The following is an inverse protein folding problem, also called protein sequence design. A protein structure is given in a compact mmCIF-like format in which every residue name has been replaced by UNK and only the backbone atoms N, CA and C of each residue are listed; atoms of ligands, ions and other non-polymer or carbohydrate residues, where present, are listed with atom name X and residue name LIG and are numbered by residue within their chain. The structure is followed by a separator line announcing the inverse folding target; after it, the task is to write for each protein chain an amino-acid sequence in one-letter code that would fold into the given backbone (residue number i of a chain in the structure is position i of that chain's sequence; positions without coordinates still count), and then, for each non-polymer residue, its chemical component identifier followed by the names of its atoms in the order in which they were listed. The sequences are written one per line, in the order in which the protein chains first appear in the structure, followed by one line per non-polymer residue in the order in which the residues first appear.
data_IF_499280525049
#
_entry.id   IF_499280525049
#
_cell.length_a   1.000
_cell.length_b   1.000
_cell.length_c   1.000
_cell.angle_alpha   90.00
_cell.angle_beta   90.00
_cell.angle_gamma   90.00
#
_symmetry.space_group_name_H-M   'P 1'
#
loop_
_entity.id
_entity.type
_entity.pdbx_description
1 polymer ?
#
# COMPACT_ATOMS: atom_id res chain seq x y z
N UNK A 1 -5.87 8.80 10.83
CA UNK A 1 -5.93 7.11 9.75
C UNK A 1 -4.77 6.85 9.19
N UNK A 2 -4.15 5.91 9.13
CA UNK A 2 -2.51 5.68 8.26
C UNK A 2 -2.79 4.85 6.85
N UNK A 3 -2.83 5.29 5.69
CA UNK A 3 -2.74 5.23 4.50
C UNK A 3 -1.33 4.14 4.15
N UNK A 4 -1.24 2.53 4.28
CA UNK A 4 -0.63 2.06 3.32
C UNK A 4 -0.05 1.76 1.86
N UNK A 5 0.62 2.31 1.28
CA UNK A 5 1.02 1.73 0.06
C UNK A 5 2.15 1.17 -0.60
N UNK A 6 1.85 -0.43 -1.25
CA UNK A 6 2.74 -1.01 -1.95
C UNK A 6 2.41 -0.73 -3.60
N UNK A 7 3.88 -0.17 -3.60
CA UNK A 7 3.91 0.75 -5.30
C UNK A 7 4.57 -0.60 -6.05
N UNK A 8 4.13 -0.91 -7.00
CA UNK A 8 4.62 -1.80 -8.45
C UNK A 8 3.98 -0.93 -9.81
N UNK A 9 5.05 -1.84 -10.73
CA UNK A 9 4.59 -0.89 -12.02
C UNK A 9 3.19 -2.02 -12.62
N UNK A 10 3.65 -3.42 -11.65
CA UNK A 10 2.32 -4.21 -12.34
C UNK A 10 1.00 -4.02 -11.65
N UNK A 11 1.22 -4.45 -10.41
CA UNK A 11 0.27 -4.38 -9.21
C UNK A 11 0.57 -3.23 -8.09
N UNK A 12 -0.12 -1.99 -7.99
CA UNK A 12 -0.26 -1.41 -6.28
C UNK A 12 -1.30 -1.81 -5.46
N UNK A 13 -0.76 -2.41 -4.63
CA UNK A 13 -1.42 -1.95 -3.42
C UNK A 13 -2.19 -1.15 -2.58
N UNK A 14 -2.79 -0.83 -2.00
CA UNK A 14 -3.25 0.44 -0.92
C UNK A 14 -4.17 -0.02 0.61
N UNK A 15 -3.88 0.49 1.52
CA UNK A 15 -4.46 -0.10 2.52
C UNK A 15 -4.68 0.94 3.31
N UNK A 16 -5.77 0.96 4.45
CA UNK A 16 -5.85 1.94 5.56
C UNK A 16 -5.97 1.37 7.23
N UNK A 17 -5.72 1.64 7.51
CA UNK A 17 -5.10 1.27 9.42
C UNK A 17 -5.78 2.28 10.06
N UNK A 18 -7.31 2.21 11.04
CA UNK A 18 -7.62 2.82 12.10
C UNK A 18 -7.45 2.28 13.51
N UNK A 19 -6.82 3.17 14.15
CA UNK A 19 -6.16 2.52 15.22
C UNK A 19 -6.06 0.92 15.45
N UNK A 20 -5.09 0.81 14.60
CA UNK A 20 -4.06 -0.68 14.04
C UNK A 20 -5.01 -1.66 13.86
N UNK A 21 -6.87 -1.39 13.19
CA UNK A 21 -7.62 -2.15 12.85
C UNK A 21 -7.90 -2.11 11.32
N UNK A 22 -7.52 -2.74 10.64
CA UNK A 22 -7.62 -2.61 8.88
C UNK A 22 -9.18 -2.39 8.71
N UNK A 23 -9.45 -1.16 8.04
CA UNK A 23 -10.43 -0.46 7.51
C UNK A 23 -11.07 -0.68 6.15
N UNK A 24 -9.70 -0.36 5.14
CA UNK A 24 -10.01 -0.77 3.53
C UNK A 24 -8.72 -1.14 3.52
N UNK A 25 -8.52 -1.68 2.19
CA UNK A 25 -7.63 -2.41 1.47
C UNK A 25 -8.36 -2.84 0.45
N UNK A 26 -6.89 -2.20 -0.98
CA UNK A 26 -7.60 -2.61 -2.48
C UNK A 26 -6.24 -2.53 -3.30
N UNK A 27 -6.40 -2.54 -4.49
CA UNK A 27 -5.49 -2.75 -5.51
C UNK A 27 -5.18 -2.31 -6.82
N UNK A 28 -4.77 -1.86 -7.34
CA UNK A 28 -5.67 -1.90 -9.00
C UNK A 28 -4.00 -2.82 -9.89
N UNK A 29 -4.52 -3.66 -10.73
CA UNK A 29 -4.08 -3.64 -11.80
C UNK A 29 -3.47 -2.94 -12.85
N UNK A 30 -2.39 -2.90 -13.35
CA UNK A 30 -1.53 -1.71 -14.03
C UNK A 30 -0.92 -2.30 -15.18
N UNK A 31 -0.83 -4.00 -15.02
CA UNK A 31 -0.47 -4.49 -16.29
C UNK A 31 -1.06 -4.40 -17.67
N UNK A 32 -2.52 -3.48 -17.89
CA UNK A 32 -3.23 -3.22 -18.81
C UNK A 32 -2.82 -1.69 -19.43
N UNK A 33 -1.95 -1.03 -18.92
CA UNK A 33 -1.77 0.12 -18.70
C UNK A 33 -0.31 -0.09 -19.51
N UNK A 34 0.25 0.64 -20.73
CA UNK A 34 1.41 0.39 -21.95
C UNK A 34 2.41 0.99 -21.11
N UNK A 35 2.46 2.23 -20.72
CA UNK A 35 3.60 2.96 -20.40
C UNK A 35 3.27 4.04 -19.05
N UNK A 36 4.50 4.81 -18.52
CA UNK A 36 4.15 5.06 -17.21
C UNK A 36 3.08 6.90 -17.19
N UNK A 37 2.86 7.08 -17.91
CA UNK A 37 1.81 7.88 -18.09
C UNK A 37 0.60 7.47 -17.33
N UNK A 38 0.03 6.39 -18.51
CA UNK A 38 -0.94 5.29 -18.56
C UNK A 38 -1.48 5.13 -17.25
N UNK A 39 -0.13 4.05 -16.54
CA UNK A 39 0.14 3.79 -15.51
C UNK A 39 -0.26 5.29 -14.05
N UNK A 40 0.06 5.80 -14.46
CA UNK A 40 0.13 7.30 -13.31
C UNK A 40 -1.46 7.70 -13.45
N UNK A 41 -2.05 7.83 -14.74
CA UNK A 41 -3.75 8.40 -15.06
C UNK A 41 -4.14 7.51 -13.92
N UNK A 42 -4.48 6.23 -14.05
CA UNK A 42 -5.02 5.15 -13.62
C UNK A 42 -4.82 5.13 -12.00
N UNK A 43 -3.50 4.93 -11.04
CA UNK A 43 -2.85 5.67 -10.11
C UNK A 43 -3.68 6.57 -9.60
N UNK A 44 -3.38 7.51 -10.12
CA UNK A 44 -3.92 9.26 -10.05
C UNK A 44 -5.42 8.99 -9.91
N UNK A 45 -6.24 8.45 -10.49
CA UNK A 45 -7.47 8.16 -10.25
C UNK A 45 -7.71 7.74 -9.26
N UNK A 46 -7.11 6.56 -8.45
CA UNK A 46 -7.50 5.85 -7.58
C UNK A 46 -6.91 5.93 -5.96
N UNK A 47 -6.04 7.42 -6.19
CA UNK A 47 -5.55 8.09 -5.11
C UNK A 47 -6.15 9.04 -4.97
N UNK A 48 -7.43 9.71 -5.94
CA UNK A 48 -8.44 10.91 -5.36
C UNK A 48 -9.82 9.88 -5.15
N UNK A 49 -10.08 9.11 -5.49
CA UNK A 49 -10.82 7.66 -4.99
C UNK A 49 -10.32 7.55 -3.14
N UNK A 50 -9.68 7.50 -2.98
CA UNK A 50 -8.91 7.30 -1.59
C UNK A 50 -9.62 8.88 -0.74
N UNK A 51 -8.92 9.76 -1.58
CA UNK A 51 -8.94 11.12 -1.08
C UNK A 51 -10.41 11.87 -0.57
N UNK A 52 -11.27 11.67 -2.01
CA UNK A 52 -12.81 11.37 -1.81
C UNK A 52 -13.51 10.62 -0.28
N UNK A 53 -13.03 9.76 -0.48
CA UNK A 53 -13.45 8.85 0.93
C UNK A 53 -13.19 9.35 2.31
N UNK A 54 -11.91 9.95 2.72
CA UNK A 54 -10.98 10.09 3.38
C UNK A 54 -11.14 11.41 4.04
N UNK A 55 -10.93 12.15 2.94
CA UNK A 55 -11.04 13.38 3.33
C UNK A 55 -12.12 14.33 3.03
N UNK A 56 -12.88 13.82 2.26
CA UNK A 56 -14.24 14.81 2.34
C UNK A 56 -15.13 14.00 3.06
N UNK A 57 -15.74 15.22 3.83
CA UNK A 57 -17.63 14.39 4.81
C UNK A 57 -18.31 14.12 3.37
N UNK A 58 -18.92 12.80 3.50
CA UNK A 58 -19.66 12.23 2.39
C UNK A 58 -21.24 12.36 3.39
N UNK A 59 -21.12 13.29 4.35
CA UNK A 59 -22.59 12.46 5.44
C UNK A 59 -22.70 13.74 5.36
N UNK A 60 -24.74 14.19 5.46
CA UNK A 60 -25.29 15.06 5.69
C UNK A 60 -24.76 15.85 6.95
N UNK A 61 -24.08 16.03 7.72
CA UNK A 61 -23.74 15.95 9.45
C UNK A 61 -23.24 17.62 9.17
N UNK A 62 -24.21 18.44 9.25
CA UNK A 62 -24.04 20.07 8.71
C UNK A 62 -23.36 20.73 10.53
N UNK A 63 -22.84 19.89 11.30
CA UNK A 63 -22.61 20.12 12.79
C UNK A 63 -20.95 20.23 12.29
N UNK A 64 -20.68 19.59 11.41
CA UNK A 64 -19.06 19.30 11.33
C UNK A 64 -18.80 20.76 10.21
N UNK A 65 -19.16 21.32 10.22
CA UNK A 65 -18.34 22.28 8.55
C UNK A 65 -18.28 22.40 7.29
N UNK A 66 -18.60 22.67 6.22
CA UNK A 66 -18.54 22.50 5.05
C UNK A 66 -16.87 21.68 5.00
N UNK A 67 -16.42 20.13 4.76
CA UNK A 67 -15.80 19.69 3.65
C UNK A 67 -14.87 18.93 4.65
N UNK A 68 -14.53 18.65 6.12
CA UNK A 68 -14.03 17.81 6.50
C UNK A 68 -13.60 16.80 7.19
N UNK A 69 -13.56 15.79 6.86
CA UNK A 69 -13.53 14.11 7.49
C UNK A 69 -13.87 14.14 8.89
N UNK A 70 -14.38 13.25 9.05
CA UNK A 70 -14.57 12.96 11.23
C UNK A 70 -13.28 12.33 11.44
N UNK A 71 -12.80 11.38 10.35
CA UNK A 71 -11.78 10.43 10.59
C UNK A 71 -11.09 10.21 9.19
N UNK A 72 -9.96 11.90 9.42
CA UNK A 72 -8.87 12.08 7.85
C UNK A 72 -7.96 10.90 8.05
N UNK A 73 -7.20 10.39 6.70
CA UNK A 73 -5.95 9.62 6.59
C UNK A 73 -5.04 11.46 7.21
N UNK A 74 -3.94 10.78 8.05
CA UNK A 74 -2.89 11.80 8.68
C UNK A 74 -1.72 11.42 8.66
N UNK A 75 -1.37 10.44 7.68
CA UNK A 75 -0.19 9.82 7.87
C UNK A 75 -0.04 8.68 6.69
N UNK A 76 1.09 8.90 5.87
CA UNK A 76 0.93 8.18 5.17
C UNK A 76 2.26 7.48 4.31
N UNK A 77 2.52 5.88 4.26
CA UNK A 77 3.50 4.88 4.75
C UNK A 77 3.49 4.45 2.73
N UNK A 78 4.70 4.31 2.64
CA UNK A 78 4.73 3.67 1.02
C UNK A 78 5.85 2.74 1.61
N UNK A 79 5.77 1.70 0.98
CA UNK A 79 6.91 0.77 0.77
C UNK A 79 8.17 1.06 0.12
N UNK A 80 9.42 1.11 0.21
CA UNK A 80 10.79 1.67 0.11
C UNK A 80 11.05 1.19 -1.05
N UNK A 81 11.43 1.55 -2.40
CA UNK A 81 11.58 1.07 -3.61
C UNK A 81 13.29 0.17 -3.49
N UNK A 82 13.76 -1.00 -3.86
CA UNK A 82 15.02 -1.85 -4.05
C UNK A 82 15.91 -0.30 -4.12
N UNK A 83 16.85 -0.30 -3.69
CA UNK A 83 18.13 0.61 -4.10
C UNK A 83 19.74 -0.08 -4.04
N UNK A 84 19.46 -1.70 -4.22
CA UNK A 84 20.79 -2.07 -4.67
C UNK A 84 20.69 -2.74 -5.92
N UNK A 85 21.74 -2.50 -6.48
CA UNK A 85 22.20 -3.11 -8.26
C UNK A 85 23.42 -4.41 -7.62
N UNK A 86 22.64 -5.76 -7.02
CA UNK A 86 23.84 -6.60 -7.10
C UNK A 86 23.60 -7.56 -8.83
N UNK A 87 24.82 -8.32 -9.13
CA UNK A 87 24.91 -8.97 -10.05
C UNK A 87 24.13 -10.34 -10.05
N UNK A 88 23.08 -10.51 -10.40
CA UNK A 88 21.89 -11.51 -10.24
C UNK A 88 20.22 -11.13 -9.74
N UNK A 89 20.30 -9.85 -9.59
CA UNK A 89 19.29 -9.57 -9.43
C UNK A 89 18.07 -8.87 -10.44
N UNK A 90 17.19 -8.08 -10.19
CA UNK A 90 16.32 -7.55 -11.42
C UNK A 90 17.37 -6.58 -12.44
N UNK A 91 17.06 -6.70 -13.68
CA UNK A 91 17.88 -5.42 -14.45
C UNK A 91 17.97 -4.21 -13.75
N UNK A 92 19.39 -3.73 -14.06
CA UNK A 92 19.15 -2.29 -13.83
C UNK A 92 17.96 -1.11 -13.97
N UNK A 93 17.68 -1.80 -15.82
CA UNK A 93 16.66 -1.13 -16.35
C UNK A 93 15.52 -1.24 -15.39
N UNK A 94 14.92 -2.41 -14.74
CA UNK A 94 13.72 -2.08 -14.30
C UNK A 94 13.55 -2.15 -12.80
N UNK A 95 15.01 -1.80 -11.86
CA UNK A 95 14.59 -1.16 -10.81
C UNK A 95 14.97 0.58 -11.24
N UNK A 96 15.66 0.86 -12.32
CA UNK A 96 15.04 2.00 -12.83
C UNK A 96 13.57 2.62 -12.77
N UNK A 97 13.17 1.77 -13.24
CA UNK A 97 11.58 1.96 -13.89
C UNK A 97 10.58 1.49 -12.60
N UNK A 98 11.19 0.78 -11.63
CA UNK A 98 10.09 0.70 -10.35
C UNK A 98 10.51 2.14 -9.01
N UNK A 99 11.75 2.36 -9.28
CA UNK A 99 12.46 3.67 -8.40
C UNK A 99 11.42 4.92 -9.01
N UNK A 100 11.98 4.99 -10.39
CA UNK A 100 11.15 6.43 -10.83
C UNK A 100 9.69 5.88 -10.85
N UNK A 101 8.96 5.25 -11.03
CA UNK A 101 7.35 4.89 -10.90
C UNK A 101 6.95 5.27 -9.45
N UNK A 102 7.49 4.51 -7.99
CA UNK A 102 7.73 5.05 -6.85
C UNK A 102 7.37 6.62 -6.78
N UNK A 103 8.57 6.97 -6.96
CA UNK A 103 8.77 8.67 -6.68
C UNK A 103 7.99 9.30 -7.15
N UNK A 104 7.35 8.85 -9.04
CA UNK A 104 5.66 9.58 -8.99
C UNK A 104 4.59 9.49 -8.37
N UNK A 105 4.43 8.29 -7.58
CA UNK A 105 3.07 7.92 -6.69
C UNK A 105 3.20 8.71 -5.77
N UNK A 106 4.72 9.03 -5.22
CA UNK A 106 5.21 9.54 -3.92
C UNK A 106 4.74 10.67 -3.87
N UNK A 107 4.92 11.62 -5.25
CA UNK A 107 4.73 12.42 -5.00
C UNK A 107 3.05 13.28 -5.31
N UNK A 108 2.23 12.06 -6.28
CA UNK A 108 0.66 11.99 -6.10
C UNK A 108 0.17 12.06 -5.23
N UNK A 109 1.05 10.92 -4.44
CA UNK A 109 0.19 11.06 -2.73
C UNK A 109 0.17 12.63 -2.44
N UNK A 110 1.50 13.34 -2.30
CA UNK A 110 1.94 14.51 -1.29
C UNK A 110 1.40 15.40 -2.11
N UNK A 111 1.17 15.77 -3.20
CA UNK A 111 -0.07 16.66 -3.74
C UNK A 111 -0.93 16.21 -4.17
N UNK A 112 -1.62 15.38 -3.62
CA UNK A 112 -3.30 15.14 -3.40
C UNK A 112 -3.59 15.46 -1.86
N UNK A 113 -2.85 14.74 -0.90
CA UNK A 113 -3.09 14.90 0.57
C UNK A 113 -2.70 16.10 1.40
N UNK A 114 -1.68 16.43 0.44
CA UNK A 114 -0.67 17.39 1.38
C UNK A 114 0.15 16.93 2.93
N UNK A 115 -0.30 15.70 2.71
CA UNK A 115 0.81 14.76 3.75
C UNK A 115 2.01 14.26 2.98
N UNK A 116 3.35 14.61 3.82
CA UNK A 116 4.59 13.80 3.06
C UNK A 116 5.03 12.45 3.49
N UNK A 117 4.81 11.49 2.44
CA UNK A 117 4.59 10.04 2.35
C UNK A 117 6.19 9.56 3.34
N UNK A 118 6.50 9.01 4.37
CA UNK A 118 7.24 7.92 4.89
C UNK A 118 7.52 6.72 4.28
N UNK A 119 8.84 6.58 3.79
CA UNK A 119 9.29 4.80 3.27
C UNK A 119 9.43 4.00 4.31
N UNK A 120 9.18 3.09 4.62
CA UNK A 120 9.44 1.71 5.38
C UNK A 120 10.09 0.78 4.10
N UNK A 121 11.16 0.44 4.22
CA UNK A 121 11.78 -0.79 3.72
C UNK A 121 10.88 -2.04 3.93
N UNK A 122 10.45 -3.37 3.19
CA UNK A 122 9.98 -4.26 3.70
C UNK A 122 10.18 -5.16 4.66
N UNK A 123 11.47 -5.40 4.68
CA UNK A 123 12.09 -6.47 5.89
C UNK A 123 11.66 -5.71 7.09
N UNK A 124 11.86 -4.45 6.86
CA UNK A 124 11.86 -3.29 8.80
C UNK A 124 10.06 -3.48 8.57
N UNK A 125 9.47 -3.33 7.90
CA UNK A 125 8.00 -3.24 8.01
C UNK A 125 7.32 -4.54 8.90
N UNK A 126 7.49 -5.73 8.28
CA UNK A 126 7.53 -7.27 8.37
C UNK A 126 7.76 -7.69 9.88
N UNK A 127 9.43 -6.80 10.12
CA UNK A 127 9.72 -7.13 11.64
C UNK A 127 8.75 -6.15 12.41
N UNK A 128 8.48 -4.93 12.25
CA UNK A 128 8.03 -4.08 13.37
C UNK A 128 6.17 -4.48 13.43
N UNK A 129 5.45 -5.10 12.53
CA UNK A 129 4.64 -6.17 12.89
C UNK A 129 4.57 -7.47 12.99
N UNK A 130 5.82 -7.64 13.46
CA UNK A 130 6.08 -9.01 14.19
C UNK A 130 6.29 -10.51 12.58
N UNK A 131 6.02 -10.35 12.03
CA UNK A 131 6.43 -11.31 10.90
C UNK A 131 7.25 -11.73 10.45
N UNK A 132 7.53 -12.92 11.15
CA UNK A 132 9.06 -13.94 10.87
C UNK A 132 9.37 -14.61 9.62
N UNK A 133 9.87 -14.04 8.79
CA UNK A 133 10.13 -15.21 7.14
C UNK A 133 10.58 -16.25 7.94
N UNK A 134 10.84 -17.86 7.53
CA UNK A 134 11.52 -18.77 7.98
C UNK A 134 12.39 -18.75 6.74
N UNK A 135 13.96 -18.92 7.15
CA UNK A 135 14.75 -19.39 6.38
C UNK A 135 14.63 -20.19 4.96
N UNK A 136 14.44 -20.00 3.85
CA UNK A 136 14.09 -21.28 2.73
C UNK A 136 12.56 -20.91 2.20
N UNK A 137 12.34 -20.05 2.53
CA UNK A 137 10.55 -19.62 2.85
C UNK A 137 10.41 -18.36 1.95
N UNK A 138 9.09 -18.47 0.95
CA UNK A 138 9.35 -17.00 0.03
C UNK A 138 8.32 -16.41 1.13
N UNK A 139 8.85 -14.97 1.37
CA UNK A 139 8.59 -13.65 1.63
C UNK A 139 7.01 -13.38 1.35
N UNK A 140 6.46 -13.55 0.55
CA UNK A 140 4.83 -13.04 -0.15
C UNK A 140 4.24 -14.45 0.61
N UNK A 141 4.70 -15.42 0.78
CA UNK A 141 3.11 -16.34 1.11
C UNK A 141 3.61 -16.39 2.60
N UNK A 142 4.12 -16.16 3.13
CA UNK A 142 3.90 -15.93 4.79
C UNK A 142 3.54 -14.78 5.16
N UNK A 143 3.83 -13.90 4.40
CA UNK A 143 3.31 -12.50 4.80
C UNK A 143 1.27 -12.75 4.21
N UNK A 144 0.97 -13.22 3.28
CA UNK A 144 -0.51 -13.33 2.74
C UNK A 144 -0.88 -14.75 4.18
N UNK A 145 -0.34 -15.94 4.71
CA UNK A 145 -0.87 -16.45 5.53
C UNK A 145 -1.00 -16.14 6.78
N UNK A 146 -0.03 -15.28 6.89
CA UNK A 146 -0.21 -14.66 8.43
C UNK A 146 -1.18 -13.85 8.24
N UNK A 147 -1.45 -12.78 7.30
CA UNK A 147 -2.79 -11.98 7.78
C UNK A 147 -3.71 -12.86 7.21
N UNK A 148 -4.36 -13.67 6.69
CA UNK A 148 -5.11 -14.44 6.63
C UNK A 148 -5.61 -15.32 8.03
N UNK A 149 -4.60 -15.62 9.00
CA UNK A 149 -4.68 -15.92 10.01
C UNK A 149 -5.26 -15.23 10.77
N UNK A 150 -4.43 -13.81 11.08
CA UNK A 150 -4.85 -12.63 12.10
C UNK A 150 -5.77 -11.94 11.87
N UNK A 151 -5.67 -11.19 10.50
CA UNK A 151 -6.53 -10.49 9.75
C UNK A 151 -8.19 -10.91 9.30
N UNK A 152 -9.26 -10.73 10.53
CA UNK A 152 -10.56 -11.85 9.87
C UNK A 152 -11.09 -10.37 9.00
N UNK A 153 -10.73 -9.20 8.89
CA UNK A 153 -11.11 -8.37 7.61
C UNK A 153 -10.60 -8.74 6.01
N UNK A 154 -9.32 -9.48 6.20
CA UNK A 154 -8.29 -9.43 5.18
C UNK A 154 -9.00 -11.25 4.25
N UNK A 155 -9.81 -10.43 2.75
CA UNK A 155 -10.79 -11.92 2.47
C UNK A 155 -9.97 -11.53 1.31
N UNK A 156 -9.61 -12.99 0.49
CA UNK A 156 -8.83 -12.74 -0.93
C UNK A 156 -9.92 -13.88 -2.04
N UNK A 157 -9.57 -13.34 -2.93
CA UNK A 157 -10.01 -14.46 -4.21
C UNK A 157 -9.09 -15.32 -4.36
N UNK A 158 -9.82 -16.58 -5.05
CA UNK A 158 -8.54 -18.02 -5.72
C UNK A 158 -8.96 -17.89 -6.93
N UNK A 159 -8.19 -18.54 -7.93
CA UNK A 159 -8.35 -18.81 -9.29
C UNK A 159 -8.98 -20.33 -9.29
N UNK A 160 -9.63 -20.54 -10.26
CA UNK A 160 -10.14 -22.00 -10.21
C UNK A 160 -9.10 -23.20 -10.11
N UNK A 161 -7.87 -22.68 -10.31
CA UNK A 161 -6.80 -23.44 -9.76
C UNK A 161 -6.37 -23.88 -7.80
N UNK A 162 -7.21 -23.02 -7.15
CA UNK A 162 -6.63 -22.50 -5.84
C UNK A 162 -5.93 -21.75 -5.46
N UNK A 163 -4.93 -21.25 -6.62
CA UNK A 163 -4.13 -20.16 -5.56
C UNK A 163 -4.83 -19.07 -5.84
N UNK A 164 -4.25 -17.97 -4.71
CA UNK A 164 -4.31 -16.68 -4.67
C UNK A 164 -4.00 -15.91 -5.68
N UNK A 165 -5.40 -15.11 -6.12
CA UNK A 165 -5.03 -14.56 -7.28
C UNK A 165 -3.56 -13.40 -6.66
N UNK A 166 -2.94 -12.84 -7.97
CA UNK A 166 -1.70 -12.02 -7.57
C UNK A 166 -2.16 -10.89 -6.99
N UNK A 167 -3.13 -10.21 -7.31
CA UNK A 167 -3.13 -8.79 -6.46
C UNK A 167 -3.79 -9.15 -4.29
N UNK A 168 -3.57 -10.25 -4.46
CA UNK A 168 -3.86 -10.78 -3.12
C UNK A 168 -2.34 -10.48 -2.57
N UNK A 169 -1.40 -10.62 -2.96
CA UNK A 169 0.25 -10.45 -2.36
C UNK A 169 0.36 -8.55 -2.21
N UNK A 170 0.08 -8.07 -3.41
CA UNK A 170 0.56 -6.56 -3.15
C UNK A 170 -0.67 -5.72 -1.94
N UNK A 171 -2.00 -6.38 -1.94
CA UNK A 171 -3.04 -6.17 -1.06
C UNK A 171 -2.45 -6.34 0.49
N UNK A 172 -1.78 -7.64 0.67
CA UNK A 172 -1.25 -8.08 1.59
C UNK A 172 0.06 -7.21 1.98
N UNK A 173 1.21 -6.73 1.22
CA UNK A 173 2.07 -5.89 1.05
C UNK A 173 1.52 -4.85 1.93
N UNK A 174 0.73 -4.29 1.13
CA UNK A 174 0.55 -2.87 1.42
C UNK A 174 -0.33 -2.87 3.44
N UNK A 175 -1.29 -3.56 3.58
CA UNK A 175 -1.35 -4.02 5.11
C UNK A 175 -0.57 -3.61 5.91
N UNK A 176 0.70 -4.79 5.26
CA UNK A 176 1.43 -5.03 6.24
C UNK A 176 2.55 -3.26 6.38
N UNK A 177 2.76 -2.71 5.15
CA UNK A 177 2.95 -1.10 5.40
C UNK A 177 2.33 -0.29 6.49
N UNK A 178 1.13 0.29 6.15
CA UNK A 178 0.04 0.32 6.79
C UNK A 178 0.01 0.12 8.37
N UNK A 179 -0.31 -1.06 8.92
CA UNK A 179 0.34 -1.59 10.17
C UNK A 179 1.55 -1.36 10.45
N UNK A 180 2.54 -1.02 9.83
CA UNK A 180 4.00 -1.10 10.51
C UNK A 180 4.20 0.39 10.48
N UNK A 181 3.38 1.35 9.45
CA UNK A 181 3.22 2.76 10.34
C UNK A 181 2.79 3.37 11.33
N UNK A 182 1.73 2.37 11.86
CA UNK A 182 0.89 2.46 12.87
C UNK A 182 1.64 2.24 14.20
N UNK A 183 2.21 1.20 13.88
CA UNK A 183 3.05 0.77 14.90
C UNK A 183 4.59 1.53 15.07
N UNK A 184 4.93 2.60 14.07
CA UNK A 184 5.43 3.41 13.99
C UNK A 184 5.25 5.01 14.81
N UNK A 185 4.30 5.71 14.62
CA UNK A 185 3.54 6.60 14.99
C UNK A 185 3.22 6.16 16.61
N UNK A 186 3.14 5.00 16.68
CA UNK A 186 2.57 5.50 18.76
C UNK A 186 3.87 5.44 19.41
N UNK A 187 4.96 4.93 18.70
CA UNK A 187 6.40 5.41 19.07
C UNK A 187 6.96 6.75 19.44
N UNK A 188 6.14 7.56 18.33
CA UNK A 188 6.68 9.18 18.23
C UNK A 188 5.96 9.84 20.08
#
# INVERSE_FOLDING_TARGET
MILGVDVSTSITGFAIVADGVLVYYDSIDLRKHKNVFAKTIAIKERILDLYEMYQLNNDDDAAAGWGNSSYPIEHIYVEQPFTFFNSGGSSAKTMATLQRFNGIVSWLLYETFEIEPKFIGATSARKVVGIKVPRGQKAKQVVLQHLLDTEPAFKIEYTKYGNPKPESYDKADAIVIAKAGFETEKKT
#
